data_IF_706613496218
#
_entry.id   IF_706613496218
#
_cell.length_a   1.000
_cell.length_b   1.000
_cell.length_c   1.000
_cell.angle_alpha   90.00
_cell.angle_beta   90.00
_cell.angle_gamma   90.00
#
_symmetry.space_group_name_H-M   'P 1'
#
loop_
_entity.id
_entity.type
_entity.pdbx_description
1 polymer ?
#
# COMPACT_ATOMS: atom_id res chain seq x y z
N UNK A 1 -3.85 -23.47 -1.66
CA UNK A 1 -4.52 -24.32 -3.03
C UNK A 1 -3.50 -23.62 -4.22
N UNK A 2 -3.30 -24.36 -4.91
CA UNK A 2 -2.65 -24.03 -6.65
C UNK A 2 -3.79 -24.05 -7.03
N UNK A 3 -3.45 -22.73 -7.71
CA UNK A 3 -4.53 -22.11 -8.70
C UNK A 3 -3.91 -22.65 -9.79
N UNK A 4 -4.62 -23.45 -10.80
CA UNK A 4 -4.59 -23.93 -12.12
C UNK A 4 -3.84 -23.54 -12.97
N UNK A 5 -2.64 -23.78 -13.60
CA UNK A 5 -2.09 -22.95 -15.11
C UNK A 5 -3.47 -23.49 -15.73
N UNK A 6 -4.07 -22.38 -16.87
CA UNK A 6 -4.90 -22.14 -17.59
C UNK A 6 -3.95 -22.45 -18.74
N UNK A 7 -4.17 -23.46 -19.77
CA UNK A 7 -4.15 -24.09 -20.85
C UNK A 7 -3.91 -23.03 -21.42
N UNK A 8 -3.54 -22.19 -22.41
CA UNK A 8 -3.22 -21.64 -23.46
C UNK A 8 -2.49 -20.50 -23.40
N UNK A 9 -2.06 -19.99 -22.72
CA UNK A 9 -1.41 -18.54 -21.82
C UNK A 9 0.39 -19.22 -21.45
N UNK A 10 1.19 -19.71 -21.71
CA UNK A 10 1.98 -20.50 -21.08
C UNK A 10 2.67 -19.48 -20.41
N UNK A 11 3.16 -20.52 -19.34
CA UNK A 11 3.93 -19.35 -17.93
C UNK A 11 3.27 -18.14 -17.29
N UNK A 12 2.10 -17.78 -17.46
CA UNK A 12 1.34 -16.81 -16.59
C UNK A 12 1.18 -18.17 -14.95
N UNK A 13 1.81 -17.30 -13.72
CA UNK A 13 1.46 -17.56 -12.55
C UNK A 13 1.03 -16.71 -12.09
N UNK A 14 -0.25 -16.78 -11.07
CA UNK A 14 -0.74 -16.05 -10.53
C UNK A 14 -0.61 -16.44 -9.13
N UNK A 15 0.45 -16.16 -7.97
CA UNK A 15 0.41 -15.96 -6.73
C UNK A 15 -0.23 -15.27 -5.74
N UNK A 16 -0.82 -15.61 -4.88
CA UNK A 16 -1.77 -14.47 -3.73
C UNK A 16 -0.81 -14.61 -2.61
N UNK A 17 -0.08 -13.88 -2.51
CA UNK A 17 0.00 -14.10 -1.05
C UNK A 17 0.35 -12.56 0.00
N UNK A 18 0.65 -12.52 1.33
CA UNK A 18 0.71 -11.77 1.90
C UNK A 18 2.06 -10.97 2.02
N UNK A 19 1.87 -9.84 2.46
CA UNK A 19 3.44 -8.84 2.51
C UNK A 19 4.60 -9.47 2.97
N UNK A 20 4.54 -10.20 4.19
CA UNK A 20 5.12 -11.22 5.03
C UNK A 20 5.51 -12.56 4.26
N UNK A 21 5.04 -12.66 3.13
CA UNK A 21 5.42 -14.38 2.77
C UNK A 21 6.29 -13.93 1.34
N UNK A 22 6.59 -13.16 0.65
CA UNK A 22 6.97 -12.58 -0.32
C UNK A 22 8.74 -13.28 -0.54
N UNK A 23 9.25 -13.31 0.16
CA UNK A 23 10.15 -13.99 0.36
C UNK A 23 10.30 -15.43 -0.24
N UNK A 24 9.45 -15.94 0.26
CA UNK A 24 9.00 -17.77 0.24
C UNK A 24 8.36 -17.39 -1.79
N UNK A 25 8.33 -16.63 -2.19
CA UNK A 25 8.16 -16.59 -3.59
C UNK A 25 9.51 -16.49 -4.86
N UNK A 26 10.87 -15.81 -3.85
CA UNK A 26 11.47 -15.39 -4.73
C UNK A 26 12.29 -16.56 -5.72
N UNK A 27 12.63 -18.21 -4.92
CA UNK A 27 13.40 -19.32 -4.96
C UNK A 27 12.09 -19.87 -6.20
N UNK A 28 11.16 -19.91 -6.35
CA UNK A 28 10.05 -19.93 -7.34
C UNK A 28 10.04 -19.30 -9.10
N UNK A 29 10.10 -17.75 -8.47
CA UNK A 29 10.18 -16.75 -9.48
C UNK A 29 11.58 -17.09 -10.15
N UNK A 30 12.78 -17.21 -9.44
CA UNK A 30 13.96 -17.02 -10.10
C UNK A 30 14.19 -18.48 -11.18
N UNK A 31 13.45 -19.52 -11.13
CA UNK A 31 13.47 -20.55 -11.68
C UNK A 31 11.91 -20.44 -12.95
N UNK A 32 11.56 -19.80 -12.56
CA UNK A 32 10.01 -19.66 -13.68
C UNK A 32 10.94 -19.37 -15.04
N UNK A 33 9.85 -19.51 -16.46
CA UNK A 33 10.44 -19.63 -17.17
C UNK A 33 9.94 -17.57 -17.71
N UNK A 34 8.69 -17.10 -16.63
CA UNK A 34 8.23 -15.90 -16.77
C UNK A 34 9.71 -14.45 -16.90
N UNK A 35 9.22 -13.77 -17.87
CA UNK A 35 10.28 -12.63 -17.46
C UNK A 35 10.10 -11.71 -17.26
N UNK A 36 9.12 -11.10 -17.16
CA UNK A 36 8.24 -9.93 -16.54
C UNK A 36 7.35 -10.39 -14.94
N UNK A 37 7.28 -9.99 -14.30
CA UNK A 37 7.28 -9.97 -13.07
C UNK A 37 6.68 -9.03 -12.24
N UNK A 38 5.50 -9.13 -12.00
CA UNK A 38 4.55 -7.79 -11.32
C UNK A 38 3.89 -8.28 -9.83
N UNK A 39 4.83 -7.86 -8.99
CA UNK A 39 4.12 -7.69 -7.45
C UNK A 39 3.12 -6.74 -6.94
N UNK A 40 2.02 -7.31 -6.62
CA UNK A 40 0.35 -6.16 -6.90
C UNK A 40 0.61 -5.82 -5.57
N UNK A 41 0.11 -4.90 -4.73
CA UNK A 41 0.00 -5.10 -3.22
C UNK A 41 0.99 -4.01 -2.24
N UNK A 42 0.62 -3.57 -1.42
CA UNK A 42 2.10 -3.08 -0.10
C UNK A 42 3.27 -3.43 -0.74
N UNK A 43 4.52 -2.78 -0.42
CA UNK A 43 5.55 -3.26 -0.61
C UNK A 43 6.74 -2.33 -0.35
N UNK A 44 7.49 -2.30 0.60
CA UNK A 44 8.36 -1.21 1.19
C UNK A 44 9.64 -2.05 0.49
N UNK A 45 10.13 -3.14 0.34
CA UNK A 45 10.93 -3.77 0.09
C UNK A 45 11.39 -4.19 -1.27
N UNK A 46 11.04 -2.67 -2.81
CA UNK A 46 10.91 -2.71 -3.66
C UNK A 46 12.02 -3.03 -4.65
N UNK A 47 13.41 -2.69 -3.83
CA UNK A 47 15.04 -2.36 -3.97
C UNK A 47 15.37 -4.00 -3.86
N UNK A 48 15.26 -4.60 -3.10
CA UNK A 48 15.44 -6.21 -2.32
C UNK A 48 15.31 -6.80 -3.71
N UNK A 49 13.95 -6.80 -3.67
CA UNK A 49 13.71 -7.60 -4.95
C UNK A 49 13.68 -7.67 -6.02
N UNK A 50 13.87 -6.50 -6.63
CA UNK A 50 14.65 -6.66 -7.88
C UNK A 50 16.10 -6.91 -7.95
N UNK A 51 16.67 -6.50 -6.28
CA UNK A 51 18.21 -7.29 -6.87
C UNK A 51 18.68 -8.50 -6.25
N UNK A 52 17.28 -9.59 -5.77
CA UNK A 52 17.22 -10.83 -5.88
C UNK A 52 16.83 -11.53 -6.87
N UNK A 53 15.81 -10.76 -7.89
CA UNK A 53 15.26 -11.15 -8.81
C UNK A 53 16.53 -11.41 -10.72
N UNK A 54 17.67 -11.35 -10.44
CA UNK A 54 18.59 -11.02 -11.72
C UNK A 54 17.97 -11.66 -12.61
N UNK A 55 18.22 -10.63 -14.08
CA UNK A 55 17.74 -10.87 -15.16
C UNK A 55 16.01 -11.14 -15.57
N UNK A 56 15.25 -10.68 -14.49
CA UNK A 56 14.05 -10.82 -14.77
C UNK A 56 13.69 -9.19 -14.93
N UNK A 57 12.54 -8.79 -15.34
CA UNK A 57 11.97 -7.49 -15.61
C UNK A 57 10.54 -7.52 -14.60
N UNK A 58 11.26 -6.81 -13.50
CA UNK A 58 10.20 -6.63 -12.60
C UNK A 58 9.42 -5.16 -12.23
N UNK A 59 7.93 -5.15 -11.66
CA UNK A 59 6.95 -4.36 -11.96
C UNK A 59 6.69 -4.23 -10.84
N UNK A 60 5.68 -3.49 -10.60
CA UNK A 60 4.98 -3.49 -9.05
C UNK A 60 4.09 -2.31 -9.50
N UNK A 61 2.72 -2.76 -9.03
CA UNK A 61 1.34 -2.08 -8.84
C UNK A 61 0.49 -1.81 -6.95
N UNK A 62 -0.45 -0.95 -7.24
CA UNK A 62 -1.18 -1.03 -6.42
C UNK A 62 -2.89 -0.91 -7.15
N UNK A 63 -3.60 -1.58 -6.69
CA UNK A 63 -4.82 -1.82 -7.06
C UNK A 63 -6.15 -1.20 -6.59
N UNK A 64 -6.62 -0.22 -6.61
CA UNK A 64 -7.67 0.61 -5.95
C UNK A 64 -8.91 -0.65 -5.90
N UNK A 65 -8.57 -1.00 -5.15
CA UNK A 65 -9.65 -2.66 -5.15
C UNK A 65 -9.42 -2.82 -3.34
N UNK A 66 -10.45 -2.79 -2.90
CA UNK A 66 -11.11 -3.23 -1.25
C UNK A 66 -11.62 -4.54 -0.73
N UNK A 67 -11.37 -5.40 0.10
CA UNK A 67 -12.22 -6.22 0.53
C UNK A 67 -11.55 -7.78 1.44
N UNK A 68 -12.74 -8.85 1.88
CA UNK A 68 -12.41 -9.85 2.64
C UNK A 68 -13.11 -10.70 2.61
N UNK A 69 -12.63 -11.69 2.98
CA UNK A 69 -13.08 -13.11 2.52
C UNK A 69 -14.23 -13.46 3.76
N UNK A 70 -15.43 -13.59 3.54
CA UNK A 70 -16.48 -14.03 4.14
C UNK A 70 -16.82 -15.72 4.06
N UNK A 71 -16.55 -16.75 4.70
CA UNK A 71 -16.41 -18.38 4.41
C UNK A 71 -16.24 -18.79 2.76
N UNK A 72 -17.35 -18.81 2.34
CA UNK A 72 -16.90 -19.11 0.90
C UNK A 72 -17.21 -18.20 -0.01
N UNK A 73 -17.29 -16.81 0.24
CA UNK A 73 -17.55 -15.50 -0.90
C UNK A 73 -16.37 -14.65 -0.54
N UNK A 74 -16.13 -13.87 -1.39
CA UNK A 74 -15.11 -12.76 -1.55
C UNK A 74 -16.10 -11.47 -1.44
N UNK A 75 -16.13 -10.23 -0.49
CA UNK A 75 -16.81 -8.97 -0.77
C UNK A 75 -15.64 -8.21 -1.29
N UNK A 76 -16.03 -7.75 -2.04
CA UNK A 76 -15.06 -6.24 -2.57
C UNK A 76 -15.59 -5.44 -3.28
N UNK A 77 -14.97 -4.51 -3.22
CA UNK A 77 -14.70 -3.07 -4.20
C UNK A 77 -14.31 -3.28 -4.72
N UNK A 78 -14.19 -2.94 -6.19
CA UNK A 78 -13.19 -3.06 -7.06
C UNK A 78 -13.40 -1.73 -7.83
N UNK A 79 -12.60 -0.51 -7.88
CA UNK A 79 -12.94 0.71 -8.74
C UNK A 79 -12.00 0.61 -10.21
N UNK A 80 -11.73 -0.29 -10.25
CA UNK A 80 -11.21 -0.92 -11.88
C UNK A 80 -10.07 0.36 -12.25
N UNK A 81 -8.98 1.07 -11.08
CA UNK A 81 -7.84 1.78 -11.23
C UNK A 81 -6.82 0.79 -10.56
N UNK A 82 -5.98 1.00 -11.86
CA UNK A 82 -4.52 0.45 -11.30
C UNK A 82 -3.77 1.42 -11.14
N UNK A 83 -2.45 1.50 -10.53
CA UNK A 83 -1.50 2.11 -10.50
C UNK A 83 0.03 1.31 -10.45
N UNK A 84 0.28 1.14 -11.97
CA UNK A 84 1.87 0.50 -11.85
C UNK A 84 2.77 0.52 -12.71
N UNK A 85 3.79 0.20 -12.49
CA UNK A 85 5.32 0.87 -13.41
C UNK A 85 6.86 -0.21 -12.34
N UNK A 86 7.85 0.51 -12.74
CA UNK A 86 9.04 0.48 -12.00
C UNK A 86 9.52 0.95 -11.25
N UNK A 87 10.61 0.65 -10.79
CA UNK A 87 11.60 1.07 -9.97
C UNK A 87 12.15 2.56 -11.15
N UNK A 88 12.30 3.66 -10.19
CA UNK A 88 13.03 5.03 -10.95
C UNK A 88 14.09 4.39 -11.48
N UNK A 89 15.31 3.71 -11.39
CA UNK A 89 16.70 3.22 -11.49
C UNK A 89 16.35 1.95 -12.64
N UNK A 90 14.88 1.66 -12.94
CA UNK A 90 14.86 0.42 -14.02
C UNK A 90 14.61 1.15 -15.57
N UNK A 91 14.33 0.07 -16.63
CA UNK A 91 13.96 0.82 -17.73
C UNK A 91 12.40 0.58 -17.68
N UNK A 92 12.06 1.83 -18.60
CA UNK A 92 10.53 1.98 -18.78
C UNK A 92 9.58 0.82 -19.25
N UNK A 93 8.57 0.31 -18.79
CA UNK A 93 7.61 -0.87 -19.22
C UNK A 93 6.22 -0.12 -19.70
N UNK A 94 6.14 0.80 -19.99
CA UNK A 94 5.63 1.44 -20.27
C UNK A 94 4.25 0.75 -21.43
N UNK A 95 5.51 0.64 -22.61
CA UNK A 95 4.55 -0.06 -23.98
C UNK A 95 3.78 -1.62 -23.44
N UNK A 96 5.13 -2.22 -22.46
CA UNK A 96 4.35 -3.51 -21.91
C UNK A 96 3.01 -3.38 -21.03
N UNK A 97 3.12 -2.60 -20.49
CA UNK A 97 1.79 -1.84 -19.64
C UNK A 97 0.41 -1.81 -20.00
N UNK A 98 0.86 -1.22 -20.99
CA UNK A 98 -0.63 -0.49 -22.22
C UNK A 98 -0.67 -2.12 -23.16
N UNK A 99 -0.15 -2.57 -23.48
CA UNK A 99 -0.51 -4.01 -24.26
C UNK A 99 -0.90 -4.70 -23.19
N UNK A 100 -0.47 -5.27 -21.81
CA UNK A 100 -0.52 -6.07 -20.71
C UNK A 100 -2.45 -5.71 -20.54
N UNK A 101 -2.81 -4.24 -20.49
CA UNK A 101 -4.10 -3.92 -19.86
C UNK A 101 -4.82 -2.91 -21.17
N UNK A 102 -4.46 -3.61 -22.60
CA UNK A 102 -5.28 -3.21 -24.15
C UNK A 102 -6.57 -3.53 -23.73
N UNK A 103 -7.81 -3.38 -24.00
CA UNK A 103 -8.94 -3.65 -24.04
C UNK A 103 -9.76 -4.09 -22.89
N UNK A 104 -8.73 -3.76 -21.72
CA UNK A 104 -9.71 -4.10 -20.27
C UNK A 104 -10.29 -2.86 -19.72
N UNK A 105 -10.97 -2.86 -18.64
CA UNK A 105 -12.10 -1.89 -17.83
C UNK A 105 -11.19 -1.09 -17.06
N UNK A 106 -10.07 -1.48 -16.86
CA UNK A 106 -8.81 -0.39 -15.92
C UNK A 106 -8.89 0.67 -16.12
N UNK A 107 -8.50 1.67 -15.50
CA UNK A 107 -7.74 3.04 -15.02
C UNK A 107 -6.55 2.58 -15.34
N UNK A 108 -6.02 2.42 -16.10
CA UNK A 108 -4.30 2.42 -15.73
C UNK A 108 -3.68 3.76 -15.55
N UNK A 109 -3.05 3.92 -14.23
CA UNK A 109 -2.00 5.37 -14.02
C UNK A 109 -0.42 4.93 -13.77
N UNK A 110 0.14 4.95 -15.06
CA UNK A 110 2.08 4.47 -15.04
C UNK A 110 2.47 5.67 -14.24
N UNK A 111 3.34 4.76 -13.23
CA UNK A 111 4.00 5.46 -12.65
C UNK A 111 5.94 5.08 -12.90
N UNK A 112 6.56 5.87 -12.96
CA UNK A 112 7.84 5.40 -13.26
C UNK A 112 8.75 5.04 -12.60
N UNK A 113 8.28 5.57 -10.99
CA UNK A 113 8.62 5.40 -9.20
C UNK A 113 7.75 4.42 -8.70
N UNK A 114 7.57 3.33 -9.07
CA UNK A 114 6.97 2.73 -8.29
C UNK A 114 7.45 2.42 -6.36
N UNK A 115 8.43 2.61 -6.49
CA UNK A 115 9.43 2.40 -4.88
C UNK A 115 9.06 3.70 -4.51
N UNK A 116 8.83 4.90 -4.66
CA UNK A 116 8.64 5.88 -3.64
C UNK A 116 7.30 6.45 -3.40
N UNK A 117 6.00 5.94 -4.75
CA UNK A 117 5.16 5.38 -4.62
C UNK A 117 4.38 4.63 -3.95
N UNK A 118 4.59 3.71 -3.78
CA UNK A 118 4.04 2.49 -2.25
C UNK A 118 5.01 2.89 -1.15
N UNK A 119 5.91 3.38 -1.06
CA UNK A 119 6.64 3.79 0.43
C UNK A 119 5.61 4.98 1.11
N UNK A 120 5.23 5.84 -0.32
CA UNK A 120 4.06 7.25 0.38
C UNK A 120 2.83 6.45 0.67
N UNK A 121 2.58 5.31 -0.28
CA UNK A 121 1.16 4.64 0.18
C UNK A 121 1.20 4.33 1.49
N UNK A 122 2.42 2.94 1.74
CA UNK A 122 2.14 2.71 2.96
C UNK A 122 2.34 3.98 3.86
N UNK A 123 2.57 4.46 4.09
CA UNK A 123 2.84 5.83 4.87
C UNK A 123 1.42 6.44 5.39
N UNK A 124 0.84 6.65 4.24
CA UNK A 124 -0.52 6.98 4.33
C UNK A 124 -1.52 6.31 5.13
N UNK A 125 -1.78 5.15 4.57
CA UNK A 125 -2.89 4.01 5.14
C UNK A 125 -2.60 3.80 6.24
N UNK A 126 -1.12 3.63 6.69
CA UNK A 126 -0.79 3.38 7.99
C UNK A 126 -1.96 3.75 9.35
N UNK A 127 -1.47 5.00 9.20
CA UNK A 127 -2.57 6.25 10.71
C UNK A 127 -3.65 5.45 10.34
N UNK A 128 -4.70 5.20 9.07
CA UNK A 128 -6.07 4.68 8.86
C UNK A 128 -5.58 3.44 9.68
N UNK A 129 -5.30 2.40 9.49
CA UNK A 129 -4.94 1.50 10.11
C UNK A 129 -4.88 1.35 11.79
N UNK A 130 -4.38 2.55 12.34
CA UNK A 130 -4.31 2.95 13.72
C UNK A 130 -5.81 3.11 14.27
N UNK A 131 -6.22 3.67 13.75
CA UNK A 131 -7.68 4.40 13.80
C UNK A 131 -8.46 3.14 13.74
N UNK A 132 -8.49 2.27 12.66
CA UNK A 132 -9.44 1.05 12.78
C UNK A 132 -9.03 0.08 13.96
N UNK A 133 -7.67 -0.05 14.51
CA UNK A 133 -7.16 -0.85 15.39
C UNK A 133 -7.77 -0.34 16.83
N UNK A 134 -7.66 1.21 17.36
CA UNK A 134 -8.56 1.80 18.52
C UNK A 134 -9.85 1.85 18.38
N UNK A 135 -10.74 1.33 17.49
CA UNK A 135 -11.73 1.76 17.25
C UNK A 135 -12.71 -0.25 17.10
N UNK A 136 -11.30 -1.06 17.06
CA UNK A 136 -11.93 -2.40 17.02
C UNK A 136 -12.41 -2.30 15.97
N UNK A 137 -12.15 -2.28 14.75
CA UNK A 137 -12.60 -2.10 13.48
C UNK A 137 -13.75 -0.96 12.58
N UNK A 138 -14.73 -0.47 14.08
CA UNK A 138 -15.67 0.35 13.79
C UNK A 138 -15.35 1.50 13.66
N UNK A 139 -14.67 2.51 12.74
CA UNK A 139 -14.40 3.64 12.74
C UNK A 139 -15.65 4.83 12.55
N UNK A 140 -16.73 4.29 12.81
CA UNK A 140 -17.74 5.49 13.54
C UNK A 140 -17.74 5.97 14.37
N UNK A 141 -16.38 5.02 15.38
CA UNK A 141 -16.71 5.93 16.91
C UNK A 141 -15.66 7.05 16.77
N UNK A 142 -14.93 7.18 15.54
CA UNK A 142 -14.17 8.79 15.49
C UNK A 142 -15.24 9.58 14.34
N UNK A 143 -16.36 9.40 14.33
CA UNK A 143 -17.27 10.25 13.92
C UNK A 143 -17.24 11.66 14.70
N UNK A 144 -17.10 12.77 13.95
CA UNK A 144 -17.00 13.57 15.16
C UNK A 144 -15.79 13.83 15.79
N UNK A 145 -15.02 12.78 16.21
CA UNK A 145 -13.85 13.03 16.81
C UNK A 145 -12.68 13.60 15.99
N UNK A 146 -12.85 15.32 15.30
CA UNK A 146 -11.87 15.81 14.72
C UNK A 146 -10.52 16.05 15.27
N UNK A 147 -10.17 16.03 16.44
CA UNK A 147 -9.12 15.83 17.03
C UNK A 147 -8.51 15.26 16.59
N UNK A 148 -8.52 13.62 16.78
CA UNK A 148 -7.89 12.14 16.67
C UNK A 148 -7.69 11.88 15.26
N UNK A 149 -8.99 12.67 14.56
CA UNK A 149 -8.44 12.38 12.82
C UNK A 149 -7.38 13.72 12.37
N UNK A 150 -7.49 14.89 13.30
CA UNK A 150 -5.98 15.83 12.70
C UNK A 150 -4.79 15.15 13.36
N UNK A 151 -4.97 14.07 14.06
CA UNK A 151 -3.48 13.58 14.63
C UNK A 151 -3.13 12.84 13.12
N UNK A 152 -4.24 11.96 12.75
CA UNK A 152 -4.17 10.68 11.83
C UNK A 152 -3.23 12.23 10.42
N UNK A 153 -3.91 13.13 10.32
CA UNK A 153 -3.17 13.64 9.30
C UNK A 153 -1.92 14.24 9.72
N UNK A 154 -1.25 14.43 10.94
CA UNK A 154 -0.55 15.05 11.45
C UNK A 154 0.72 14.07 11.22
N UNK A 155 0.68 12.86 11.85
CA UNK A 155 1.49 11.18 11.59
C UNK A 155 1.56 11.12 10.01
N UNK A 156 0.80 11.23 9.23
CA UNK A 156 0.86 11.32 7.79
C UNK A 156 2.11 12.61 7.44
N UNK A 157 2.03 13.52 7.79
CA UNK A 157 2.87 14.79 7.20
C UNK A 157 4.52 14.66 7.78
N UNK A 158 4.19 13.63 8.97
CA UNK A 158 5.18 13.31 9.81
C UNK A 158 6.04 12.60 8.88
N UNK A 159 5.42 11.09 8.30
CA UNK A 159 5.76 10.26 7.69
C UNK A 159 6.42 11.09 6.35
N UNK A 160 5.64 12.15 5.78
CA UNK A 160 6.17 12.23 4.57
C UNK A 160 7.41 13.68 4.52
N UNK A 161 7.38 14.10 6.05
CA UNK A 161 8.88 14.68 5.96
C UNK A 161 9.41 13.62 6.08
N UNK A 162 9.99 12.91 6.70
CA UNK A 162 10.71 11.48 7.01
C UNK A 162 11.31 11.38 5.53
N UNK A 163 10.27 10.87 4.49
CA UNK A 163 10.17 10.05 3.18
C UNK A 163 11.05 11.17 2.28
N UNK A 164 10.55 12.71 2.34
CA UNK A 164 11.51 13.80 1.65
C UNK A 164 12.72 13.96 1.88
N UNK A 165 13.00 14.41 3.46
CA UNK A 165 14.45 14.50 3.66
C UNK A 165 15.51 13.24 3.87
N UNK A 166 15.15 12.31 3.76
CA UNK A 166 15.64 11.16 2.93
C UNK A 166 15.87 11.21 1.54
N UNK A 167 15.66 12.12 0.90
CA UNK A 167 15.91 12.10 -0.53
C UNK A 167 14.75 11.36 -1.87
N UNK A 168 13.30 11.15 -0.94
CA UNK A 168 12.74 10.50 -2.02
C UNK A 168 11.67 11.20 -2.25
N UNK A 169 10.79 10.76 -3.44
CA UNK A 169 10.03 11.96 -4.06
C UNK A 169 8.36 11.38 -3.53
N UNK A 170 7.96 12.84 -3.10
CA UNK A 170 6.51 11.80 -2.88
C UNK A 170 5.51 12.22 -4.02
N UNK A 171 4.74 10.96 -3.71
CA UNK A 171 4.15 10.82 -4.47
C UNK A 171 2.59 10.08 -4.42
N UNK A 172 1.55 10.32 -4.90
CA UNK A 172 1.59 10.92 -6.06
C UNK A 172 1.64 12.40 -6.05
N UNK A 173 1.79 13.42 -7.25
CA UNK A 173 2.08 14.29 -6.94
C UNK A 173 0.92 15.46 -6.57
N UNK A 174 -0.04 14.99 -6.39
CA UNK A 174 -1.38 15.88 -5.81
C UNK A 174 -0.88 15.45 -4.01
N UNK A 175 -0.01 14.82 -3.61
CA UNK A 175 0.70 14.91 -2.15
C UNK A 175 2.00 15.66 -2.34
N UNK A 176 2.47 15.83 -3.05
CA UNK A 176 4.13 17.12 -2.66
C UNK A 176 3.69 18.07 -2.23
N UNK A 177 2.38 19.24 -2.11
CA UNK A 177 2.21 19.84 -1.19
C UNK A 177 1.41 19.65 0.24
N UNK A 178 2.06 18.34 0.56
CA UNK A 178 1.61 17.76 2.39
C UNK A 178 2.10 18.42 3.47
N UNK A 179 2.46 20.02 3.29
CA UNK A 179 2.53 20.83 4.76
C UNK A 179 1.47 21.91 4.07
N UNK A 180 0.90 22.17 2.85
CA UNK A 180 0.21 23.24 2.71
C UNK A 180 -1.31 23.10 3.85
N UNK A 181 -1.48 23.99 3.93
CA UNK A 181 -3.38 24.22 4.43
C UNK A 181 -4.41 23.36 3.51
N UNK A 182 -4.35 23.40 2.62
CA UNK A 182 -4.90 22.85 1.58
C UNK A 182 -4.79 21.00 1.68
N UNK A 183 -3.74 20.78 1.56
CA UNK A 183 -3.69 19.26 2.07
C UNK A 183 -4.30 18.97 3.23
N UNK A 184 -4.14 19.37 4.78
CA UNK A 184 -4.12 19.13 5.70
C UNK A 184 -5.89 19.14 5.35
N UNK A 185 -6.37 20.02 5.17
CA UNK A 185 -7.84 20.09 4.91
C UNK A 185 -8.91 19.04 3.86
N UNK A 186 -7.90 18.76 2.81
CA UNK A 186 -8.35 17.57 2.12
C UNK A 186 -8.58 16.33 2.87
N UNK A 187 -7.30 16.09 3.25
CA UNK A 187 -7.44 15.04 4.26
C UNK A 187 -7.92 14.55 5.57
N UNK A 188 -8.19 15.81 6.01
CA UNK A 188 -9.34 15.79 7.00
C UNK A 188 -10.39 15.30 6.48
N UNK A 189 -10.79 16.21 5.68
CA UNK A 189 -12.53 15.71 5.26
C UNK A 189 -12.24 13.98 4.08
N UNK A 190 -11.30 13.65 4.04
CA UNK A 190 -11.05 12.63 3.61
C UNK A 190 -11.29 11.28 4.58
N UNK A 191 -10.57 11.38 5.93
CA UNK A 191 -10.65 11.15 6.76
C UNK A 191 -11.63 11.26 7.57
N UNK A 192 -12.56 11.98 7.62
CA UNK A 192 -14.07 12.51 8.49
C UNK A 192 -15.35 11.76 7.19
N UNK A 193 -15.11 11.36 6.16
CA UNK A 193 -15.88 10.52 5.37
C UNK A 193 -15.41 9.08 5.49
N UNK A 194 -14.78 9.08 5.56
CA UNK A 194 -14.23 7.26 6.32
C UNK A 194 -14.72 7.20 7.46
N UNK A 195 -14.42 8.10 8.39
CA UNK A 195 -15.32 7.85 9.69
C UNK A 195 -16.90 7.50 9.60
N UNK A 196 -17.53 8.51 8.73
CA UNK A 196 -18.90 8.88 8.85
C UNK A 196 -19.95 7.31 7.51
N UNK A 197 -19.16 6.97 6.56
CA UNK A 197 -19.77 6.06 5.86
C UNK A 197 -19.41 4.35 5.90
N UNK A 198 -19.91 3.78 5.26
CA UNK A 198 -19.79 2.26 4.92
C UNK A 198 -18.42 2.22 3.96
N UNK A 199 -18.18 3.26 3.12
CA UNK A 199 -16.58 3.25 2.62
C UNK A 199 -15.66 2.97 3.50
N UNK A 200 -15.94 3.64 4.67
CA UNK A 200 -14.63 3.64 5.44
C UNK A 200 -14.48 2.03 6.20
N UNK A 201 -15.77 0.96 6.17
CA UNK A 201 -15.40 -0.07 6.56
C UNK A 201 -14.82 -1.04 5.97
N UNK A 202 -15.06 -0.96 4.43
CA UNK A 202 -14.96 -1.90 3.21
C UNK A 202 -13.48 -1.41 3.13
N UNK A 203 -13.09 -0.30 2.70
CA UNK A 203 -11.77 0.10 2.45
C UNK A 203 -10.96 -0.06 3.21
N UNK A 204 -11.09 0.61 4.87
CA UNK A 204 -9.85 0.56 5.38
C UNK A 204 -10.27 -0.84 6.67
N UNK A 205 -11.43 -0.64 6.92
CA UNK A 205 -11.41 -1.58 8.54
C UNK A 205 -11.37 -3.25 8.20
N UNK A 206 -12.19 -3.69 7.48
CA UNK A 206 -12.09 -4.79 7.22
C UNK A 206 -11.33 -5.37 6.89
N UNK A 207 -10.23 -4.42 5.94
CA UNK A 207 -8.83 -4.76 5.73
C UNK A 207 -7.78 -4.59 6.35
N UNK A 208 -8.18 -3.80 7.14
CA UNK A 208 -6.87 -3.33 8.68
C UNK A 208 -6.72 -5.48 9.58
N UNK A 209 -8.45 -5.03 9.92
CA UNK A 209 -8.48 -6.11 10.87
C UNK A 209 -8.41 -7.56 10.26
N UNK A 210 -8.63 -7.79 9.36
CA UNK A 210 -8.47 -9.25 8.77
C UNK A 210 -6.20 -9.22 7.94
N UNK A 211 -5.90 -8.31 7.76
CA UNK A 211 -4.47 -8.79 7.81
C UNK A 211 -3.54 -7.87 8.67
N UNK A 212 -3.79 -8.00 10.09
CA UNK A 212 -2.93 -7.44 11.49
C UNK A 212 -1.45 -7.55 11.14
N UNK A 213 -0.60 -8.69 10.69
CA UNK A 213 0.31 -9.00 10.91
C UNK A 213 0.79 -8.15 9.45
N UNK A 214 -0.02 -7.93 7.96
CA UNK A 214 0.50 -7.14 6.89
C UNK A 214 1.02 -5.57 7.95
N UNK A 215 -0.21 -5.23 8.08
CA UNK A 215 -0.21 -3.78 8.50
C UNK A 215 1.36 -3.72 9.99
N UNK A 216 1.34 -4.59 10.74
CA UNK A 216 2.40 -4.46 11.60
C UNK A 216 3.70 -4.45 10.93
N UNK A 217 4.08 -5.57 9.68
CA UNK A 217 5.15 -5.44 9.20
C UNK A 217 5.54 -4.08 8.23
N UNK A 218 4.46 -3.47 7.89
CA UNK A 218 4.52 -2.18 7.06
C UNK A 218 5.35 -1.36 7.88
N UNK A 219 4.26 -1.17 9.06
CA UNK A 219 4.90 -0.12 10.49
C UNK A 219 5.96 -0.12 10.78
N UNK A 220 6.41 -1.33 11.05
CA UNK A 220 8.17 -2.11 11.24
C UNK A 220 8.57 -1.73 10.68
N UNK A 221 8.63 -1.89 9.37
CA UNK A 221 9.53 -1.02 7.93
C UNK A 221 9.39 0.28 8.01
N UNK A 222 8.52 0.55 8.13
CA UNK A 222 8.25 2.13 7.83
C UNK A 222 8.91 2.77 9.55
N UNK A 223 8.80 2.27 10.23
CA UNK A 223 9.68 2.78 11.50
C UNK A 223 11.45 2.80 11.81
N UNK A 224 11.51 1.80 10.99
CA UNK A 224 12.95 1.10 10.54
C UNK A 224 13.37 2.40 9.30
N UNK A 225 12.81 2.37 8.35
CA UNK A 225 13.23 3.64 7.96
C UNK A 225 13.18 4.63 8.35
N UNK A 226 12.17 5.07 9.14
CA UNK A 226 12.35 6.65 9.67
C UNK A 226 13.86 7.21 10.66
N UNK A 227 13.56 5.77 11.71
CA UNK A 227 14.91 5.52 12.46
C UNK A 227 16.14 5.51 11.97
N UNK A 228 16.43 5.01 10.67
CA UNK A 228 17.59 4.53 9.83
C UNK A 228 18.08 6.03 9.40
N UNK A 229 17.07 7.13 9.21
CA UNK A 229 16.97 8.34 8.24
C UNK A 229 16.99 9.71 9.55
N UNK A 230 16.82 9.46 10.69
CA UNK A 230 17.15 10.02 11.98
C UNK A 230 15.81 10.78 12.29
N UNK A 231 14.85 10.48 11.59
CA UNK A 231 13.03 11.18 11.44
C UNK A 231 12.43 11.29 12.94
N UNK A 232 12.02 12.63 13.12
CA UNK A 232 11.13 12.83 14.64
C UNK A 232 9.73 12.42 14.22
N UNK A 233 8.89 11.63 14.84
CA UNK A 233 7.72 11.24 14.09
C UNK A 233 6.88 10.91 15.73
N UNK A 234 6.78 11.97 16.80
CA UNK A 234 6.20 11.54 17.97
C UNK A 234 4.57 11.56 17.69
N UNK A 235 3.52 12.03 16.67
CA UNK A 235 2.19 11.69 16.51
C UNK A 235 2.10 10.31 15.97
N UNK A 236 3.05 10.36 15.07
CA UNK A 236 3.12 8.23 14.41
C UNK A 236 2.86 7.72 16.05
N UNK A 237 4.14 7.73 16.68
CA UNK A 237 4.12 6.78 17.85
C UNK A 237 3.15 7.17 18.94
N UNK A 238 2.49 7.72 19.28
CA UNK A 238 1.67 8.40 20.00
C UNK A 238 0.51 7.86 19.17
N UNK A 239 -0.08 7.38 18.15
CA UNK A 239 -1.02 6.88 17.14
C UNK A 239 -0.86 5.74 17.53
N UNK A 240 0.56 4.93 17.28
CA UNK A 240 0.85 3.67 17.33
C UNK A 240 0.63 2.77 19.14
N UNK A 241 0.81 3.98 19.52
CA UNK A 241 0.34 3.29 21.30
C UNK A 241 -0.71 2.94 21.54
N UNK A 242 -1.48 3.58 20.89
CA UNK A 242 -3.40 3.58 21.24
C UNK A 242 -3.64 2.03 20.48
N UNK A 243 -2.86 1.86 19.87
CA UNK A 243 -3.29 0.17 18.94
C UNK A 243 -3.50 -1.12 19.61
N UNK A 244 -2.34 -1.07 20.81
CA UNK A 244 -2.27 -2.29 22.09
C UNK A 244 -1.76 -3.51 21.20
N UNK A 245 -3.05 -4.22 21.66
CA UNK A 245 -2.84 -5.70 20.76
C UNK A 245 -2.86 -6.28 19.30
N UNK A 246 -3.10 -4.88 19.05
CA UNK A 246 -2.93 -5.58 17.14
C UNK A 246 -1.85 -5.05 16.49
N UNK A 247 -0.54 -4.40 16.92
CA UNK A 247 0.68 -4.36 16.57
C UNK A 247 1.26 -4.61 17.53
N UNK A 248 1.92 -6.22 17.13
CA UNK A 248 3.01 -6.91 18.01
C UNK A 248 4.37 -6.91 17.39
#
# INVERSE_FOLDING_TARGET
RDYYASRGLGDVYKRQVRYTQLENLLEPLRKSRAENIVFVGNNLRTDALVAQLPGKNVMFAFSLSAGHRESSRVVSIDLKKITIGQLRTSPSNKALIDEIFAGTRYKVVYQPNMGDYLLCHAAFVTPAAFACYKTDGNLKKLKGNTAYLRKMVDANIEAYRAIRDAGHEILPDADKAFESDKYRKVCLRFFKLMAATSLGKVCASDHAMSATDEMSALNRDLKQFFDANGADYPVWRALEKECGKYLK
#
